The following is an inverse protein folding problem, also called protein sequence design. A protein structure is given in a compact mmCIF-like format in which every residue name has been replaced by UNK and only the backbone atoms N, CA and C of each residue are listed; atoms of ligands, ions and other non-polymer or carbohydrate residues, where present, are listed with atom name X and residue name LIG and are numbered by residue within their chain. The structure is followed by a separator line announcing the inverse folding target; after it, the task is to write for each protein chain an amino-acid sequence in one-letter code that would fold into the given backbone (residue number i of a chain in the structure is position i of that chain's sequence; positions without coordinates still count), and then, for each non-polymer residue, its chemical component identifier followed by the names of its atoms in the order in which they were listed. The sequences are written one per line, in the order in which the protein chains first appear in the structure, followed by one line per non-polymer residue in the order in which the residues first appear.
data_IF_037731659227
#
_entry.id   IF_037731659227
#
_cell.length_a   1.000
_cell.length_b   1.000
_cell.length_c   1.000
_cell.angle_alpha   90.00
_cell.angle_beta   90.00
_cell.angle_gamma   90.00
#
_symmetry.space_group_name_H-M   'P 1'
#
loop_
_entity.id
_entity.type
_entity.pdbx_description
1 polymer ?
#
# COMPACT_ATOMS: atom_id res chain seq x y z
N UNK A 1 10.11 -8.57 10.44
CA UNK A 1 9.81 -7.40 9.54
C UNK A 1 8.36 -7.14 10.39
N UNK A 2 7.88 -6.13 10.33
CA UNK A 2 6.69 -5.68 10.33
C UNK A 2 5.57 -5.89 9.46
N UNK A 3 4.68 -6.32 9.16
CA UNK A 3 4.26 -6.82 8.27
C UNK A 3 4.84 -8.26 7.37
N UNK A 4 4.32 -7.85 6.09
CA UNK A 4 4.83 -9.01 4.82
C UNK A 4 4.64 -8.20 3.70
N UNK A 5 5.45 -8.06 2.90
CA UNK A 5 5.59 -7.89 1.45
C UNK A 5 5.17 -9.35 0.80
N UNK A 6 4.46 -9.76 -0.11
CA UNK A 6 4.23 -10.83 -0.87
C UNK A 6 5.98 -10.77 -2.16
N UNK A 7 5.87 -12.26 -2.60
CA UNK A 7 7.30 -12.58 -2.90
C UNK A 7 7.20 -11.76 -4.44
N UNK A 8 6.20 -11.26 -4.81
CA UNK A 8 6.24 -10.90 -6.25
C UNK A 8 6.10 -8.92 -6.09
N UNK A 9 6.04 -8.61 -4.92
CA UNK A 9 6.05 -7.19 -4.59
C UNK A 9 7.07 -6.71 -4.13
N UNK A 10 7.73 -5.43 -3.94
CA UNK A 10 8.82 -4.91 -3.89
C UNK A 10 8.48 -3.32 -2.93
N UNK A 11 9.40 -2.84 -2.17
CA UNK A 11 9.37 -1.54 -1.54
C UNK A 11 9.52 -1.72 0.38
N UNK A 12 9.27 -0.83 0.47
CA UNK A 12 9.31 -0.32 2.04
C UNK A 12 8.58 -1.60 2.90
N UNK A 13 9.77 -2.03 3.75
CA UNK A 13 9.81 -3.23 5.00
C UNK A 13 10.18 -2.34 5.74
N UNK A 14 9.23 -2.28 7.04
CA UNK A 14 9.83 -1.85 8.39
C UNK A 14 10.66 -3.07 9.25
N UNK A 15 11.38 -3.21 9.99
CA UNK A 15 11.83 -4.40 10.60
C UNK A 15 12.21 -3.74 11.97
N UNK A 16 12.00 -4.33 13.03
CA UNK A 16 11.97 -4.22 14.00
C UNK A 16 12.09 -5.34 15.55
N UNK A 17 12.62 -5.09 16.34
CA UNK A 17 13.23 -6.03 17.81
C UNK A 17 11.80 -5.70 18.64
N UNK A 18 10.98 -4.73 18.39
CA UNK A 18 10.36 -3.97 19.47
C UNK A 18 8.94 -5.19 18.92
N UNK A 19 8.56 -5.86 19.91
CA UNK A 19 7.10 -6.44 19.69
C UNK A 19 6.27 -6.01 20.00
N UNK A 20 5.93 -5.12 20.37
CA UNK A 20 4.51 -4.31 20.92
C UNK A 20 4.29 -2.86 19.91
N UNK A 21 5.90 -2.53 19.17
CA UNK A 21 5.75 -1.62 18.28
C UNK A 21 5.41 -2.48 16.92
N UNK A 22 5.72 -3.37 16.62
CA UNK A 22 5.21 -4.27 15.70
C UNK A 22 4.04 -4.62 15.61
N UNK A 23 3.47 -5.14 16.51
CA UNK A 23 1.83 -4.82 17.08
C UNK A 23 1.10 -3.62 16.74
N UNK A 24 1.21 -2.67 17.12
CA UNK A 24 1.08 -1.39 16.90
C UNK A 24 0.54 -0.94 15.38
N UNK A 25 1.66 -1.23 14.67
CA UNK A 25 1.57 -0.59 13.51
C UNK A 25 0.78 -1.77 12.19
N UNK A 26 0.50 -2.86 12.58
CA UNK A 26 -0.29 -4.36 12.06
C UNK A 26 -1.35 -4.07 12.59
N UNK A 27 -1.74 -3.41 13.60
CA UNK A 27 -3.54 -3.64 14.32
C UNK A 27 -4.29 -3.31 13.10
N UNK A 28 -5.07 -3.45 12.90
CA UNK A 28 -6.11 -2.67 11.86
C UNK A 28 -6.85 -1.63 12.21
N UNK A 29 -6.93 -1.04 13.87
CA UNK A 29 -7.72 -0.40 14.12
C UNK A 29 -6.65 0.69 14.44
N UNK A 30 -5.55 0.95 13.96
CA UNK A 30 -4.43 1.84 14.05
C UNK A 30 -4.82 2.78 12.34
N UNK A 31 -5.46 2.16 11.47
CA UNK A 31 -6.00 2.84 10.44
C UNK A 31 -4.63 3.82 9.57
N UNK A 32 -3.86 2.93 9.28
CA UNK A 32 -2.16 3.86 8.92
C UNK A 32 -2.58 3.43 7.24
N UNK A 33 -2.85 4.30 6.66
CA UNK A 33 -2.32 4.02 5.21
C UNK A 33 -1.05 3.36 4.61
N UNK A 34 -1.55 2.79 3.91
CA UNK A 34 -0.08 1.96 3.04
C UNK A 34 -0.26 2.59 1.09
N UNK A 35 0.50 2.95 0.79
CA UNK A 35 0.62 3.45 -0.40
C UNK A 35 1.41 2.89 -1.27
N UNK A 36 0.93 2.23 -2.57
CA UNK A 36 1.40 1.81 -3.21
C UNK A 36 1.27 2.20 -4.54
N UNK A 37 2.49 2.23 -5.42
CA UNK A 37 3.01 2.88 -6.76
C UNK A 37 2.45 1.38 -7.63
N UNK A 38 1.90 1.52 -8.74
CA UNK A 38 1.14 0.54 -9.02
C UNK A 38 1.21 0.36 -10.49
N UNK A 39 2.08 -0.10 -11.16
CA UNK A 39 2.53 -0.64 -12.66
C UNK A 39 1.77 -1.40 -13.45
N UNK A 40 0.63 -1.12 -14.44
CA UNK A 40 -0.32 -1.84 -14.97
C UNK A 40 -0.23 -2.08 -16.69
N UNK A 41 -0.46 -2.90 -17.35
CA UNK A 41 0.00 -3.22 -18.63
C UNK A 41 -0.89 -2.54 -19.71
N UNK A 42 -1.53 -1.96 -19.26
CA UNK A 42 -2.84 -0.84 -20.28
C UNK A 42 -2.80 0.52 -19.96
N UNK A 43 -3.55 1.39 -20.93
CA UNK A 43 -4.34 2.76 -20.40
C UNK A 43 -5.42 2.21 -19.01
N UNK A 44 -5.85 3.06 -18.62
CA UNK A 44 -6.94 3.16 -17.73
C UNK A 44 -8.06 4.17 -18.11
N UNK A 45 -9.68 3.65 -17.91
CA UNK A 45 -10.32 4.47 -18.38
C UNK A 45 -10.65 5.23 -16.99
N UNK A 46 -11.66 6.56 -17.28
CA UNK A 46 -12.01 7.05 -15.78
C UNK A 46 -12.73 5.68 -14.98
N UNK A 47 -13.65 5.18 -15.99
CA UNK A 47 -14.89 4.69 -15.25
C UNK A 47 -14.25 3.15 -14.62
N UNK A 48 -13.00 2.80 -15.16
CA UNK A 48 -12.40 1.74 -13.88
C UNK A 48 -11.54 2.33 -12.67
N UNK A 49 -11.30 3.58 -13.08
CA UNK A 49 -10.63 4.28 -12.15
C UNK A 49 -11.62 4.50 -11.10
N UNK A 50 -12.73 4.86 -11.20
CA UNK A 50 -14.07 5.05 -10.13
C UNK A 50 -14.48 3.62 -9.52
N UNK A 51 -14.46 2.57 -10.19
CA UNK A 51 -14.71 1.15 -9.84
C UNK A 51 -13.85 1.11 -9.06
N UNK A 52 -12.26 0.88 -9.08
CA UNK A 52 -10.82 0.56 -8.55
C UNK A 52 -10.99 1.27 -6.80
N UNK A 53 -11.46 2.93 -7.31
CA UNK A 53 -11.82 3.49 -5.66
C UNK A 53 -12.68 2.75 -4.87
N UNK A 54 -13.51 3.04 -5.63
CA UNK A 54 -15.43 2.78 -4.93
C UNK A 54 -15.49 0.71 -4.49
N UNK A 55 -14.37 0.07 -4.59
CA UNK A 55 -14.52 -0.95 -4.71
C UNK A 55 -14.56 -1.48 -3.06
N UNK A 56 -15.84 -2.34 -2.55
CA UNK A 56 -16.00 -2.52 -1.20
C UNK A 56 -15.80 -4.46 -1.23
N UNK A 57 -15.77 -5.15 -1.86
CA UNK A 57 -15.63 -6.69 -1.85
C UNK A 57 -14.44 -7.17 -2.21
N UNK A 58 -13.42 -8.15 -2.24
CA UNK A 58 -12.49 -8.78 -2.75
C UNK A 58 -12.75 -10.02 -2.23
N UNK A 59 -13.54 -11.25 -3.21
CA UNK A 59 -13.39 -12.42 -2.71
C UNK A 59 -14.49 -12.82 -2.18
N UNK A 60 -15.48 -11.93 -1.81
CA UNK A 60 -16.20 -12.48 -0.56
C UNK A 60 -15.88 -11.73 1.05
N UNK A 61 -14.56 -11.02 0.77
CA UNK A 61 -14.41 -10.39 2.13
C UNK A 61 -14.72 -8.57 1.91
N UNK A 62 -14.86 -8.15 2.72
CA UNK A 62 -15.54 -6.52 2.53
C UNK A 62 -13.93 -5.92 2.52
N UNK A 63 -13.57 -4.83 1.75
CA UNK A 63 -12.36 -3.94 2.17
C UNK A 63 -13.47 -2.64 2.09
N UNK A 64 -12.20 -1.65 2.85
CA UNK A 64 -12.75 -0.24 2.40
C UNK A 64 -12.34 0.39 1.16
N UNK A 65 -12.93 1.53 0.92
CA UNK A 65 -12.50 2.19 -0.58
C UNK A 65 -11.27 2.76 -0.25
N UNK A 66 -10.27 2.79 -1.40
CA UNK A 66 -9.07 3.16 -1.57
C UNK A 66 -9.23 4.31 -2.39
N UNK A 67 -8.07 5.41 -1.83
CA UNK A 67 -7.63 6.44 -2.84
C UNK A 67 -6.68 5.95 -3.96
N UNK A 68 -6.79 6.16 -4.71
CA UNK A 68 -6.75 5.79 -6.35
C UNK A 68 -6.09 7.52 -6.92
N UNK A 69 -4.78 7.59 -7.27
CA UNK A 69 -4.70 8.47 -8.37
C UNK A 69 -3.64 7.70 -9.30
N UNK A 70 -3.93 8.63 -10.55
CA UNK A 70 -2.93 8.54 -11.87
C UNK A 70 -1.52 9.22 -11.70
N UNK A 71 -0.63 8.35 -12.01
CA UNK A 71 0.71 9.20 -12.14
C UNK A 71 1.46 9.11 -13.55
N UNK A 72 0.87 8.13 -14.41
CA UNK A 72 1.01 8.23 -15.69
C UNK A 72 -0.21 7.47 -16.32
N UNK A 73 -0.72 7.54 -17.83
CA UNK A 73 -1.69 7.07 -18.28
C UNK A 73 -0.85 6.95 -19.92
N UNK A 74 -0.63 5.79 -20.10
CA UNK A 74 -0.43 5.76 -21.54
C UNK A 74 -1.02 4.27 -22.39
N UNK A 75 -1.08 4.12 -23.43
CA UNK A 75 -2.18 2.82 -23.90
C UNK A 75 -1.60 1.39 -23.52
N UNK A 76 -0.23 1.36 -23.26
CA UNK A 76 0.34 -0.12 -23.18
C UNK A 76 0.84 -0.31 -21.85
N UNK A 77 0.60 1.04 -20.95
CA UNK A 77 1.51 0.71 -19.46
C UNK A 77 0.84 2.31 -18.97
N UNK A 78 0.65 2.45 -17.64
CA UNK A 78 -0.24 3.04 -16.85
C UNK A 78 0.50 2.86 -15.44
N UNK A 79 0.93 4.11 -14.28
CA UNK A 79 1.31 3.60 -13.10
C UNK A 79 0.02 4.64 -12.49
N UNK A 80 -0.31 4.02 -11.60
CA UNK A 80 -1.03 4.20 -10.13
C UNK A 80 -0.02 4.45 -8.66
N UNK A 81 -1.23 5.25 -8.34
CA UNK A 81 -0.74 5.17 -6.65
C UNK A 81 -2.42 5.31 -6.10
N UNK A 82 -2.03 4.13 -5.17
CA UNK A 82 -3.29 3.12 -4.36
C UNK A 82 -2.98 3.41 -2.82
N UNK A 83 -3.43 4.26 -2.20
CA UNK A 83 -3.52 4.06 -1.00
C UNK A 83 -4.90 3.31 0.12
N UNK A 84 -4.64 2.16 0.89
CA UNK A 84 -5.18 1.50 1.64
C UNK A 84 -4.82 1.40 3.17
N UNK A 85 -6.26 1.19 3.95
CA UNK A 85 -5.82 1.20 5.24
C UNK A 85 -5.49 -0.44 6.20
N UNK A 86 -5.75 -1.17 4.88
CA UNK A 86 -5.95 -2.37 5.32
C UNK A 86 -4.93 -3.42 4.61
N UNK A 87 -4.52 -4.23 4.73
CA UNK A 87 -3.52 -5.50 4.25
C UNK A 87 -3.71 -6.75 3.90
N UNK A 88 -5.38 -6.89 3.42
CA UNK A 88 -5.57 -8.19 3.12
C UNK A 88 -4.32 -8.37 2.06
N UNK A 89 -4.41 -10.08 2.01
CA UNK A 89 -3.96 -10.99 1.27
C UNK A 89 -4.15 -10.68 -0.42
N UNK A 90 -2.79 -10.05 -0.36
CA UNK A 90 -2.81 -9.56 -1.96
C UNK A 90 -3.66 -8.52 -2.53
N UNK A 91 -4.20 -7.85 -1.57
CA UNK A 91 -5.34 -6.51 -1.92
C UNK A 91 -4.97 -6.34 -3.21
N UNK A 92 -4.49 -5.19 -3.59
CA UNK A 92 -3.92 -4.31 -4.50
C UNK A 92 -4.17 -5.57 -5.49
N UNK A 93 -3.69 -6.42 -6.08
CA UNK A 93 -4.00 -7.55 -6.95
C UNK A 93 -4.69 -7.55 -7.14
N UNK A 94 -5.81 -8.10 -6.60
CA UNK A 94 -6.83 -8.49 -6.60
C UNK A 94 -8.12 -7.27 -6.73
N UNK A 95 -7.76 -6.21 -6.16
CA UNK A 95 -8.61 -4.97 -6.62
C UNK A 95 -8.64 -4.76 -8.20
N UNK A 96 -7.19 -4.60 -8.35
CA UNK A 96 -6.45 -4.50 -9.98
C UNK A 96 -7.61 -5.31 -10.78
N UNK A 97 -6.85 -6.73 -10.83
CA UNK A 97 -7.42 -8.02 -11.20
C UNK A 97 -9.33 -7.70 -11.60
N UNK A 98 -9.80 -7.18 -10.98
CA UNK A 98 -11.26 -7.21 -10.55
C UNK A 98 -11.94 -6.29 -11.54
N UNK A 99 -11.10 -5.58 -11.61
CA UNK A 99 -11.72 -4.78 -12.91
C UNK A 99 -10.66 -4.40 -14.17
N UNK A 100 -10.20 -5.65 -14.50
CA UNK A 100 -9.65 -5.73 -15.93
C UNK A 100 -8.14 -5.33 -15.80
N UNK A 101 -7.37 -5.34 -14.72
CA UNK A 101 -6.06 -4.81 -15.01
C UNK A 101 -5.22 -5.66 -14.52
N UNK A 102 -4.41 -5.82 -15.29
CA UNK A 102 -2.93 -6.46 -14.86
C UNK A 102 -1.57 -5.59 -14.68
N UNK A 103 -1.76 -6.00 -13.20
CA UNK A 103 -0.71 -5.73 -12.47
C UNK A 103 1.26 -6.21 -13.13
N UNK A 104 2.30 -5.08 -13.70
CA UNK A 104 3.36 -5.50 -13.81
C UNK A 104 4.09 -5.28 -13.08
N UNK A 105 4.27 -4.28 -11.61
CA UNK A 105 4.55 -4.41 -10.85
C UNK A 105 4.19 -3.67 -9.76
N UNK A 106 4.23 -3.96 -8.69
CA UNK A 106 3.92 -3.34 -7.01
C UNK A 106 4.53 -3.04 -6.14
N UNK A 107 5.03 -1.57 -6.02
CA UNK A 107 5.72 -1.70 -5.18
C UNK A 107 5.51 -0.78 -4.07
N UNK A 108 5.86 -1.04 -2.49
CA UNK A 108 4.85 0.03 -1.23
C UNK A 108 6.24 1.42 -1.12
N UNK A 109 5.44 2.32 -1.67
CA UNK A 109 6.39 3.56 -1.55
C UNK A 109 5.81 4.64 0.14
N UNK A 110 5.10 3.88 0.69
CA UNK A 110 4.94 4.65 2.01
C UNK A 110 4.37 3.94 2.92
N UNK A 111 4.25 4.04 4.10
CA UNK A 111 3.35 3.37 5.31
C UNK A 111 3.03 4.44 6.27
N UNK A 112 2.08 5.08 6.12
CA UNK A 112 1.33 6.43 7.32
C UNK A 112 2.35 8.02 6.95
N UNK A 113 3.29 8.49 7.62
CA UNK A 113 4.32 9.39 7.02
C UNK A 113 5.68 8.80 6.55
N UNK A 114 5.84 7.72 6.73
CA UNK A 114 7.24 6.80 6.60
C UNK A 114 7.10 6.96 5.15
N UNK A 115 8.02 7.52 4.32
CA UNK A 115 8.31 7.24 2.65
C UNK A 115 9.84 6.47 2.82
N UNK A 116 9.56 5.71 1.63
CA UNK A 116 10.96 4.81 0.98
C UNK A 116 11.54 5.93 0.40
N UNK A 117 11.24 6.83 -0.07
CA UNK A 117 11.96 7.69 -0.56
C UNK A 117 12.74 7.32 -1.87
N UNK A 118 14.68 7.71 -1.61
CA UNK A 118 15.74 7.24 -2.72
C UNK A 118 16.52 5.83 -2.02
N UNK A 119 15.70 5.44 -1.08
CA UNK A 119 16.65 4.30 -0.78
C UNK A 119 16.54 3.05 -1.38
N UNK A 120 17.68 2.89 -1.89
CA UNK A 120 17.89 1.52 -3.23
C UNK A 120 17.57 0.38 -2.49
N UNK A 121 16.88 -0.60 -3.56
CA UNK A 121 16.74 -1.83 -3.27
C UNK A 121 17.81 -2.34 -2.59
N UNK A 122 17.28 -3.50 -1.35
CA UNK A 122 18.73 -4.30 -0.26
C UNK A 122 19.34 -3.32 0.31
N UNK A 123 18.72 -2.25 0.57
CA UNK A 123 19.49 -0.93 1.32
C UNK A 123 18.38 -1.13 2.46
N UNK A 124 18.99 -0.95 3.51
CA UNK A 124 18.26 -0.21 4.58
C UNK A 124 19.06 1.06 5.44
N UNK A 125 18.07 1.71 6.40
CA UNK A 125 18.07 2.57 7.65
C UNK A 125 17.72 3.37 8.42
N UNK A 126 17.79 3.28 9.32
CA UNK A 126 17.07 3.61 10.99
C UNK A 126 16.23 4.90 10.48
N UNK A 127 15.11 4.19 11.63
CA UNK A 127 14.15 5.59 11.20
C UNK A 127 14.71 6.86 12.13
N UNK A 128 14.18 8.04 11.69
CA UNK A 128 14.84 9.33 12.39
C UNK A 128 13.88 9.45 13.39
N UNK A 129 14.41 10.19 14.81
CA UNK A 129 13.42 10.35 15.87
C UNK A 129 11.98 10.96 15.11
N UNK A 130 12.25 11.96 14.23
CA UNK A 130 10.37 12.14 14.15
C UNK A 130 9.43 11.18 13.22
N UNK A 131 10.03 10.22 12.35
CA UNK A 131 9.30 9.57 12.22
C UNK A 131 9.07 8.05 13.15
N UNK A 132 10.28 8.06 14.04
CA UNK A 132 9.07 7.15 15.65
C UNK A 132 8.53 7.70 16.17
N UNK A 133 8.50 8.77 16.80
CA UNK A 133 7.47 9.95 17.28
C UNK A 133 6.00 10.02 16.29
N UNK A 134 5.97 10.16 14.74
CA UNK A 134 4.86 9.91 14.16
C UNK A 134 4.08 8.14 14.37
N UNK A 135 4.80 7.18 14.68
CA UNK A 135 4.42 6.45 14.68
C UNK A 135 3.69 6.02 16.36
N UNK A 136 4.00 6.27 17.43
CA UNK A 136 4.27 6.14 18.66
C UNK A 136 2.54 7.56 18.65
N UNK A 137 2.50 8.41 18.34
CA UNK A 137 1.18 9.25 18.01
C UNK A 137 0.33 8.94 17.79
N UNK A 138 -0.11 7.50 16.87
CA UNK A 138 -0.72 6.80 16.27
C UNK A 138 -1.63 5.79 17.14
N UNK A 139 -2.67 5.93 17.88
CA UNK A 139 -3.21 5.45 19.19
C UNK A 139 -4.86 4.69 18.35
N UNK A 140 -5.09 3.39 18.73
CA UNK A 140 -6.53 2.72 18.40
C UNK A 140 -7.63 3.32 18.77
N UNK A 141 -8.68 3.72 18.16
CA UNK A 141 -9.47 4.06 18.12
C UNK A 141 -10.47 3.66 19.95
N UNK A 142 -10.42 4.74 20.85
CA UNK A 142 -11.21 4.09 21.73
C UNK A 142 -12.68 3.10 21.40
#
# INVERSE_FOLDING_TARGET
PVGRLDKDSEGLLIMTNDGDFANNLIHPSKNIFKTYRVTVRSGVKEETLVKLACKTEIDGEEIEPAQVEVLSNEKGRSVLKISIKEGKNRQIRKMCESVGLEVARLKRISIGQLKLGMLPPGKWRELTAEELKHFKKIKAPN
#
